data_IF_936373267323
#
_entry.id   IF_936373267323
#
_cell.length_a   1.000
_cell.length_b   1.000
_cell.length_c   1.000
_cell.angle_alpha   90.00
_cell.angle_beta   90.00
_cell.angle_gamma   90.00
#
_symmetry.space_group_name_H-M   'P 1'
#
loop_
_entity.id
_entity.type
_entity.pdbx_description
1 polymer ?
#
# COMPACT_ATOMS: atom_id res chain seq x y z
N UNK A 1 -23.53 -10.36 -23.91
CA UNK A 1 -22.66 -10.61 -22.96
C UNK A 1 -22.47 -10.20 -21.63
N UNK A 2 -23.03 -8.64 -21.98
CA UNK A 2 -23.12 -7.93 -20.64
C UNK A 2 -24.07 -8.40 -19.18
N UNK A 3 -24.97 -9.20 -20.22
CA UNK A 3 -25.79 -9.89 -18.78
C UNK A 3 -25.13 -10.92 -17.95
N UNK A 4 -24.18 -11.50 -18.46
CA UNK A 4 -23.16 -12.11 -17.85
C UNK A 4 -22.72 -11.80 -16.53
N UNK A 5 -21.37 -10.25 -16.53
CA UNK A 5 -21.41 -9.41 -16.08
C UNK A 5 -21.84 -9.27 -14.75
N UNK A 6 -23.41 -9.07 -15.26
CA UNK A 6 -24.38 -8.57 -13.95
C UNK A 6 -24.46 -9.63 -12.68
N UNK A 7 -24.36 -10.56 -13.44
CA UNK A 7 -25.05 -11.57 -12.69
C UNK A 7 -23.69 -12.18 -11.67
N UNK A 8 -22.58 -12.01 -12.67
CA UNK A 8 -21.56 -12.44 -11.82
C UNK A 8 -20.50 -11.58 -10.86
N UNK A 9 -20.98 -10.46 -10.88
CA UNK A 9 -20.04 -9.75 -9.77
C UNK A 9 -21.01 -8.13 -9.90
N UNK A 10 -22.06 -8.50 -8.25
CA UNK A 10 -23.16 -7.82 -7.68
C UNK A 10 -22.05 -6.92 -7.68
N UNK A 11 -22.99 -5.56 -6.50
CA UNK A 11 -22.69 -4.12 -6.52
C UNK A 11 -21.62 -4.91 -5.59
N UNK A 12 -20.02 -3.88 -4.92
CA UNK A 12 -19.05 -4.17 -4.26
C UNK A 12 -20.01 -3.57 -2.42
N UNK A 13 -20.73 -4.00 -2.33
CA UNK A 13 -20.97 -3.79 -0.67
C UNK A 13 -21.31 -4.85 -0.04
N UNK A 14 -21.07 -6.24 -0.42
CA UNK A 14 -21.83 -7.60 0.58
C UNK A 14 -20.57 -8.35 0.22
N UNK A 15 -19.45 -8.12 0.51
CA UNK A 15 -18.19 -9.79 0.82
C UNK A 15 -18.21 -9.31 2.47
N UNK A 16 -18.92 -10.61 3.24
CA UNK A 16 -18.36 -10.82 4.27
C UNK A 16 -17.20 -11.79 4.70
N UNK A 17 -16.28 -10.63 5.83
CA UNK A 17 -16.00 -11.31 6.50
C UNK A 17 -13.91 -11.87 6.04
N UNK A 18 -13.17 -10.90 5.91
CA UNK A 18 -11.40 -11.36 6.70
C UNK A 18 -11.68 -10.85 8.19
N UNK A 19 -12.55 -11.75 8.66
CA UNK A 19 -12.23 -11.76 10.18
C UNK A 19 -12.14 -13.18 10.72
N UNK A 20 -12.16 -14.32 9.93
CA UNK A 20 -12.35 -15.39 10.27
C UNK A 20 -10.66 -16.28 10.58
N UNK A 21 -9.70 -15.91 10.81
CA UNK A 21 -8.45 -16.65 10.46
C UNK A 21 -8.10 -16.99 12.12
N UNK A 22 -8.28 -15.81 13.24
CA UNK A 22 -8.69 -16.41 14.79
C UNK A 22 -9.53 -16.54 15.85
N UNK A 23 -10.84 -16.17 14.99
CA UNK A 23 -12.15 -16.32 15.89
C UNK A 23 -12.54 -17.79 16.18
N UNK A 24 -12.89 -18.41 17.15
CA UNK A 24 -13.12 -19.85 17.31
C UNK A 24 -14.46 -20.16 17.56
N UNK A 25 -15.12 -18.93 17.37
CA UNK A 25 -16.85 -18.85 17.34
C UNK A 25 -17.58 -19.26 16.23
N UNK A 26 -17.12 -19.63 15.37
CA UNK A 26 -17.97 -20.24 14.00
C UNK A 26 -18.15 -21.74 13.63
N UNK A 27 -18.57 -22.43 14.81
CA UNK A 27 -18.90 -23.29 14.60
C UNK A 27 -20.39 -24.36 13.40
N UNK A 28 -21.14 -23.19 13.96
CA UNK A 28 -22.73 -23.62 13.12
C UNK A 28 -22.95 -22.53 11.79
N UNK A 29 -22.03 -22.32 11.01
CA UNK A 29 -22.48 -21.76 9.54
C UNK A 29 -22.78 -22.80 8.43
N UNK A 30 -23.62 -23.24 8.03
CA UNK A 30 -23.34 -24.48 6.67
C UNK A 30 -22.46 -23.86 5.75
N UNK A 31 -22.27 -24.94 5.63
CA UNK A 31 -20.50 -25.08 4.37
C UNK A 31 -21.48 -24.34 3.35
N UNK A 32 -20.89 -22.91 3.17
CA UNK A 32 -21.20 -22.53 1.82
C UNK A 32 -20.65 -22.61 1.04
N UNK A 33 -20.82 -23.84 0.03
CA UNK A 33 -19.84 -23.76 -1.07
C UNK A 33 -19.69 -22.54 -1.96
N UNK A 34 -17.91 -22.57 -1.78
CA UNK A 34 -17.68 -21.22 -2.97
C UNK A 34 -18.39 -21.11 -4.18
N UNK A 35 -18.95 -20.17 -5.13
CA UNK A 35 -19.12 -20.11 -6.18
C UNK A 35 -17.50 -20.65 -7.23
N UNK A 36 -17.54 -20.74 -8.47
CA UNK A 36 -16.19 -21.30 -9.23
C UNK A 36 -15.55 -19.87 -9.21
N UNK A 37 -16.27 -18.68 -9.59
CA UNK A 37 -15.69 -17.13 -9.58
C UNK A 37 -14.68 -16.93 -8.22
N UNK A 38 -15.30 -17.42 -7.53
CA UNK A 38 -14.96 -16.99 -6.07
C UNK A 38 -13.80 -17.77 -5.63
N UNK A 39 -13.87 -19.42 -5.95
CA UNK A 39 -12.93 -20.13 -6.00
C UNK A 39 -11.35 -19.64 -6.78
N UNK A 40 -11.97 -19.19 -8.26
CA UNK A 40 -10.75 -18.82 -9.34
C UNK A 40 -10.59 -17.41 -8.93
N UNK A 41 -10.94 -16.15 -8.01
CA UNK A 41 -10.64 -15.40 -7.79
C UNK A 41 -9.63 -15.67 -6.10
N UNK A 42 -9.50 -16.50 -5.20
CA UNK A 42 -9.04 -16.59 -4.11
C UNK A 42 -7.91 -17.18 -4.44
N UNK A 43 -7.76 -18.45 -5.45
CA UNK A 43 -6.47 -18.98 -6.10
C UNK A 43 -5.51 -18.24 -6.74
N UNK A 44 -6.09 -16.98 -7.43
CA UNK A 44 -5.77 -15.49 -8.28
C UNK A 44 -4.52 -14.77 -7.20
N UNK A 45 -5.63 -14.86 -5.71
CA UNK A 45 -5.05 -14.09 -4.64
C UNK A 45 -3.88 -14.85 -4.23
N UNK A 46 -3.68 -16.10 -4.47
CA UNK A 46 -2.45 -16.49 -3.65
C UNK A 46 -1.35 -17.08 -4.92
N UNK A 47 -1.51 -16.06 -5.86
CA UNK A 47 -0.51 -16.17 -7.34
C UNK A 47 0.15 -15.54 -6.84
N UNK A 48 2.03 -15.28 -7.46
CA UNK A 48 2.60 -14.47 -7.67
C UNK A 48 2.07 -13.05 -8.74
N UNK A 49 2.45 -11.90 -8.37
CA UNK A 49 1.67 -11.00 -9.26
C UNK A 49 2.21 -10.81 -10.80
N UNK A 50 3.64 -11.30 -11.18
CA UNK A 50 4.14 -12.03 -12.40
C UNK A 50 3.19 -12.54 -13.07
N UNK A 51 2.16 -13.88 -12.77
CA UNK A 51 1.10 -14.52 -13.15
C UNK A 51 0.26 -13.85 -13.23
N UNK A 52 -0.28 -12.97 -12.79
CA UNK A 52 -1.31 -11.64 -12.92
C UNK A 52 -1.08 -10.81 -13.86
N UNK A 53 0.01 -10.99 -14.30
CA UNK A 53 0.68 -9.79 -15.17
C UNK A 53 0.29 -10.31 -16.93
N UNK A 54 0.54 -11.32 -16.87
CA UNK A 54 0.00 -12.46 -18.01
C UNK A 54 -1.54 -11.91 -18.63
N UNK A 55 -2.18 -12.45 -17.26
CA UNK A 55 -3.82 -12.19 -17.18
C UNK A 55 -4.03 -10.79 -17.17
N UNK A 56 -3.30 -9.97 -17.15
CA UNK A 56 -3.83 -8.35 -17.80
C UNK A 56 -3.87 -8.27 -19.26
N UNK A 57 -2.46 -9.04 -19.58
CA UNK A 57 -2.32 -9.12 -21.25
C UNK A 57 -3.31 -9.73 -22.06
N UNK A 58 -4.05 -10.48 -21.63
CA UNK A 58 -4.96 -10.99 -22.29
C UNK A 58 -6.14 -10.61 -22.89
N UNK A 59 -7.16 -9.89 -21.66
CA UNK A 59 -8.00 -9.06 -22.31
C UNK A 59 -8.83 -8.53 -21.41
N UNK A 60 -9.97 -7.23 -21.67
CA UNK A 60 -9.96 -6.47 -20.78
C UNK A 60 -10.63 -7.01 -19.31
N UNK A 61 -11.34 -8.21 -19.54
CA UNK A 61 -11.74 -8.69 -18.34
C UNK A 61 -10.52 -9.55 -17.53
N UNK A 62 -9.64 -9.88 -17.82
CA UNK A 62 -8.02 -10.17 -17.43
C UNK A 62 -7.66 -8.69 -16.30
N UNK A 63 -7.94 -8.10 -16.82
CA UNK A 63 -7.19 -6.48 -16.11
C UNK A 63 -8.61 -5.97 -15.25
N UNK A 64 -10.05 -6.05 -15.25
CA UNK A 64 -10.27 -5.94 -14.58
C UNK A 64 -10.53 -7.08 -13.47
N UNK A 65 -10.09 -8.25 -13.55
CA UNK A 65 -9.84 -9.27 -12.48
C UNK A 65 -8.53 -9.06 -12.01
N UNK A 66 -7.56 -8.50 -12.46
CA UNK A 66 -5.93 -8.40 -11.61
C UNK A 66 -6.15 -7.24 -10.75
N UNK A 67 -7.16 -5.91 -11.09
CA UNK A 67 -7.15 -4.81 -10.40
C UNK A 67 -8.03 -4.81 -9.30
N UNK A 68 -9.30 -6.02 -9.16
CA UNK A 68 -10.02 -6.63 -8.27
C UNK A 68 -9.09 -7.42 -6.91
N UNK A 69 -8.61 -8.17 -7.40
CA UNK A 69 -7.26 -8.89 -6.54
C UNK A 69 -6.33 -7.82 -5.83
N UNK A 70 -5.64 -6.92 -6.45
CA UNK A 70 -4.84 -5.89 -6.84
C UNK A 70 -5.69 -4.79 -5.37
N UNK A 71 -6.82 -4.41 -5.37
CA UNK A 71 -7.59 -4.00 -4.62
C UNK A 71 -7.87 -4.30 -3.33
N UNK A 72 -7.90 -5.98 -3.15
CA UNK A 72 -8.20 -6.72 -2.06
C UNK A 72 -6.99 -6.63 -1.18
N UNK A 73 -5.75 -7.06 -1.77
CA UNK A 73 -4.20 -6.92 -1.82
C UNK A 73 -4.09 -5.56 -0.48
N UNK A 74 -4.36 -5.15 -1.40
CA UNK A 74 -4.51 -3.14 -0.64
C UNK A 74 -4.94 -3.49 0.74
N UNK A 75 -6.34 -3.53 0.58
CA UNK A 75 -7.15 -3.50 1.67
C UNK A 75 -6.65 -4.49 2.42
N UNK A 76 -6.28 -5.73 2.71
CA UNK A 76 -5.63 -6.59 3.39
C UNK A 76 -4.82 -5.95 4.08
N UNK A 77 -3.70 -5.44 3.46
CA UNK A 77 -2.23 -4.39 3.90
C UNK A 77 -2.94 -3.16 4.87
N UNK A 78 -3.50 -2.66 4.28
CA UNK A 78 -4.33 -1.63 5.15
C UNK A 78 -5.44 -1.63 6.51
N UNK A 79 -5.99 -3.03 6.47
CA UNK A 79 -6.66 -3.48 7.28
C UNK A 79 -5.43 -4.40 8.16
N UNK A 80 -4.48 -4.76 8.09
CA UNK A 80 -3.61 -4.91 9.19
C UNK A 80 -2.97 -3.77 9.98
N UNK A 81 -3.07 -2.49 9.17
CA UNK A 81 -2.09 -1.57 9.94
C UNK A 81 -3.16 0.19 10.11
N UNK A 82 -4.01 -0.43 9.53
CA UNK A 82 -4.87 0.76 10.13
C UNK A 82 -6.73 0.22 10.74
N UNK A 83 -6.58 -1.16 10.90
CA UNK A 83 -7.88 -1.60 11.16
C UNK A 83 -9.10 -0.99 10.82
N UNK A 84 -10.20 -1.11 11.68
CA UNK A 84 -11.17 -0.18 11.10
C UNK A 84 -11.47 1.12 10.36
N UNK A 85 -10.37 1.52 10.11
CA UNK A 85 -10.61 2.74 9.92
C UNK A 85 -10.10 2.76 8.16
N UNK A 86 -10.08 1.19 7.72
CA UNK A 86 -9.40 1.28 6.08
C UNK A 86 -10.96 2.08 5.18
N UNK A 87 -11.81 1.99 5.24
CA UNK A 87 -12.55 2.53 4.28
C UNK A 87 -12.62 4.53 3.85
N UNK A 88 -11.98 4.83 5.69
CA UNK A 88 -11.64 6.25 5.81
C UNK A 88 -10.36 6.17 4.85
N UNK A 89 -9.38 5.58 5.44
CA UNK A 89 -7.83 5.84 4.48
C UNK A 89 -8.14 5.58 3.09
N UNK A 90 -8.96 4.00 2.72
CA UNK A 90 -9.55 4.42 1.16
C UNK A 90 -9.78 5.60 0.52
N UNK A 91 -11.36 6.15 1.32
CA UNK A 91 -11.35 7.48 0.67
C UNK A 91 -10.50 8.88 0.72
N UNK A 92 -9.69 8.52 1.77
CA UNK A 92 -8.77 10.11 2.03
C UNK A 92 -7.78 10.06 0.66
N UNK A 93 -7.42 8.33 0.26
CA UNK A 93 -6.42 8.60 -0.68
C UNK A 93 -7.00 8.74 -2.09
N UNK A 94 -8.34 8.15 -2.50
CA UNK A 94 -8.84 8.54 -3.89
C UNK A 94 -9.14 9.86 -3.87
N UNK A 95 -9.36 10.64 -2.60
CA UNK A 95 -10.00 12.05 -3.17
C UNK A 95 -8.65 12.77 -2.81
N UNK A 96 -7.33 12.42 -2.51
CA UNK A 96 -6.21 12.72 -2.29
C UNK A 96 -5.65 13.00 -3.50
N UNK A 97 -5.74 11.40 -4.28
CA UNK A 97 -4.66 11.10 -5.00
C UNK A 97 -3.07 10.70 -4.71
N UNK A 98 -3.54 10.20 -3.62
CA UNK A 98 -2.30 9.20 -2.62
C UNK A 98 -2.24 8.31 -3.07
N UNK A 99 -1.09 7.81 -3.13
CA UNK A 99 -0.19 6.46 -3.29
C UNK A 99 0.62 5.67 -2.30
N UNK A 100 0.41 4.70 -2.63
CA UNK A 100 1.60 3.55 -1.44
C UNK A 100 2.94 3.40 -1.94
N UNK A 101 3.76 3.87 -1.10
CA UNK A 101 5.40 3.63 -1.97
C UNK A 101 6.34 2.89 -0.63
N UNK A 102 7.50 2.22 -1.49
CA UNK A 102 8.22 1.94 -0.69
C UNK A 102 8.15 0.41 -0.45
N UNK A 103 8.82 -0.22 1.08
CA UNK A 103 8.47 -1.72 1.21
C UNK A 103 6.72 -1.96 1.21
N UNK A 104 5.89 -1.59 1.42
CA UNK A 104 4.56 -1.62 1.66
C UNK A 104 3.81 -1.90 -0.40
N UNK A 105 4.52 -0.85 -0.98
CA UNK A 105 3.96 -1.05 -2.35
C UNK A 105 5.40 -2.33 -3.21
N UNK A 106 6.48 -2.40 -2.25
CA UNK A 106 7.10 -3.96 -3.23
C UNK A 106 6.25 -5.41 -2.34
N UNK A 107 5.63 -5.42 -1.59
CA UNK A 107 4.85 -6.15 -0.80
C UNK A 107 3.72 -6.71 -1.50
N UNK A 108 3.27 -5.21 -1.81
CA UNK A 108 2.08 -5.78 -2.60
C UNK A 108 2.27 -5.94 -4.16
N UNK A 109 3.60 -5.84 -4.70
CA UNK A 109 4.01 -6.93 -5.91
C UNK A 109 4.31 -8.11 -5.99
N UNK A 110 4.79 -8.74 -4.80
CA UNK A 110 5.46 -9.77 -4.33
C UNK A 110 4.11 -10.57 -3.56
N UNK A 111 3.10 -10.59 -3.54
CA UNK A 111 2.22 -11.41 -2.85
C UNK A 111 1.92 -13.09 -3.73
N UNK A 112 2.33 -13.58 -3.28
CA UNK A 112 2.61 -14.16 -2.26
C UNK A 112 4.09 -14.32 -1.11
N UNK A 113 4.26 -13.14 -0.34
CA UNK A 113 5.03 -13.25 0.45
C UNK A 113 5.34 -13.55 1.57
N UNK A 114 6.85 -14.27 2.43
CA UNK A 114 6.56 -14.27 3.29
C UNK A 114 7.39 -13.78 4.40
N UNK A 115 7.39 -12.13 3.92
CA UNK A 115 7.31 -11.02 5.46
C UNK A 115 5.94 -10.02 5.13
N UNK A 116 6.02 -9.24 6.01
CA UNK A 116 4.86 -8.29 5.77
C UNK A 116 5.37 -7.04 6.55
N UNK A 117 5.72 -5.78 5.84
CA UNK A 117 6.12 -4.41 5.48
C UNK A 117 5.17 -3.85 6.84
N UNK A 118 6.22 -3.30 7.60
CA UNK A 118 6.43 -2.27 8.93
C UNK A 118 6.46 -1.00 8.57
N UNK A 119 6.47 -0.97 7.43
CA UNK A 119 6.11 0.46 7.00
C UNK A 119 5.29 0.99 6.09
N UNK A 120 4.36 1.90 5.87
CA UNK A 120 3.09 2.06 5.33
C UNK A 120 3.63 4.22 4.64
N UNK A 121 4.01 4.28 3.33
CA UNK A 121 4.75 5.51 3.27
C UNK A 121 3.56 5.62 2.07
N UNK A 122 3.38 6.72 2.74
CA UNK A 122 1.99 7.71 1.20
C UNK A 122 2.91 8.37 0.93
N UNK A 123 2.33 9.04 -0.59
CA UNK A 123 2.98 9.86 -1.29
C UNK A 123 2.19 10.63 -1.80
N UNK A 124 1.43 11.79 -1.65
CA UNK A 124 0.72 13.15 -2.01
C UNK A 124 0.73 14.47 -2.87
N UNK A 125 -0.15 14.14 -3.66
CA UNK A 125 0.55 15.70 -4.49
C UNK A 125 0.34 16.86 -3.62
N UNK A 126 0.85 17.61 -3.80
CA UNK A 126 1.12 19.42 -3.31
C UNK A 126 -0.35 19.52 -3.01
N UNK A 127 -0.30 20.01 -1.63
CA UNK A 127 -1.51 20.50 -1.01
C UNK A 127 -2.87 20.04 -0.96
N UNK A 128 -2.29 18.20 -1.18
CA UNK A 128 -3.50 17.11 -0.81
C UNK A 128 -3.58 16.26 0.32
N UNK A 129 -2.12 16.67 1.21
CA UNK A 129 -1.98 16.21 2.38
C UNK A 129 -2.82 16.03 3.61
N UNK A 130 -3.66 17.54 3.65
CA UNK A 130 -4.16 17.47 5.37
C UNK A 130 -5.40 16.59 5.15
N UNK A 131 -6.16 16.66 4.14
CA UNK A 131 -6.99 15.31 4.38
C UNK A 131 -6.53 14.17 5.09
N UNK A 132 -5.62 13.46 4.61
CA UNK A 132 -4.83 12.61 5.31
C UNK A 132 -4.37 12.72 6.56
N UNK A 133 -4.02 14.16 7.07
CA UNK A 133 -3.45 14.33 8.27
C UNK A 133 -4.28 14.46 9.16
N UNK A 134 -5.67 15.39 9.00
CA UNK A 134 -6.97 14.93 9.83
C UNK A 134 -7.28 13.52 9.85
N UNK A 135 -7.61 12.85 9.28
CA UNK A 135 -7.74 11.73 9.57
C UNK A 135 -7.29 10.73 10.26
N UNK A 136 -6.03 10.86 10.09
CA UNK A 136 -4.96 10.00 11.18
C UNK A 136 -4.52 10.95 12.33
N UNK A 137 -4.98 12.53 12.54
CA UNK A 137 -5.07 12.77 14.21
C UNK A 137 -6.95 12.27 14.28
N UNK A 138 -7.85 12.37 13.80
CA UNK A 138 -8.81 11.34 14.48
C UNK A 138 -9.03 10.24 14.76
N UNK A 139 -7.98 9.75 14.76
CA UNK A 139 -7.60 8.13 14.62
C UNK A 139 -6.46 8.03 15.87
N UNK A 140 -6.27 9.15 16.49
CA UNK A 140 -5.61 9.16 17.74
C UNK A 140 -4.13 8.68 17.98
N UNK A 141 -3.65 8.61 16.30
CA UNK A 141 -2.14 8.29 15.80
C UNK A 141 -1.30 9.33 16.10
N UNK A 142 -0.37 9.24 17.15
CA UNK A 142 0.95 10.12 17.52
C UNK A 142 1.82 10.55 16.21
N UNK A 143 1.86 11.24 16.10
CA UNK A 143 2.85 12.18 14.87
C UNK A 143 4.30 12.04 15.69
N UNK A 144 5.26 11.48 15.65
CA UNK A 144 6.77 12.04 15.84
C UNK A 144 7.44 12.61 15.52
N UNK A 145 7.28 12.94 13.69
CA UNK A 145 7.75 14.15 13.07
C UNK A 145 7.31 14.79 12.14
N UNK A 146 6.82 16.27 12.15
CA UNK A 146 6.05 16.90 11.36
C UNK A 146 7.14 17.83 10.69
N UNK A 147 6.29 17.79 9.37
CA UNK A 147 7.17 18.67 8.06
C UNK A 147 8.16 19.42 7.54
N UNK A 148 8.76 18.24 8.38
CA UNK A 148 10.83 17.91 8.11
C UNK A 148 10.99 18.20 6.92
N UNK A 149 10.92 19.48 5.93
CA UNK A 149 11.88 19.85 4.66
C UNK A 149 13.13 18.46 4.20
N UNK A 150 12.82 17.46 2.85
CA UNK A 150 13.76 16.88 3.12
C UNK A 150 14.93 17.80 2.28
N UNK A 151 16.28 17.72 2.25
CA UNK A 151 17.33 18.39 1.92
C UNK A 151 17.30 18.22 0.40
N UNK A 152 17.35 18.79 -0.46
CA UNK A 152 16.75 19.80 -2.02
C UNK A 152 15.44 20.17 -2.14
N UNK A 153 14.60 20.32 -0.79
CA UNK A 153 13.57 21.42 -1.31
C UNK A 153 12.10 20.99 -1.50
N UNK A 154 12.58 19.32 -1.91
CA UNK A 154 11.15 18.86 -2.84
C UNK A 154 10.34 18.14 -2.65
N UNK A 155 9.97 17.85 -1.19
CA UNK A 155 8.74 17.60 -0.41
C UNK A 155 9.22 18.01 1.28
N UNK A 156 8.03 17.75 1.44
CA UNK A 156 7.76 17.54 3.41
C UNK A 156 7.60 16.35 3.52
N UNK A 157 7.96 15.92 4.84
CA UNK A 157 7.49 14.63 5.37
C UNK A 157 7.58 14.70 6.78
N UNK A 158 6.10 14.05 6.88
CA UNK A 158 5.20 13.80 8.49
C UNK A 158 5.39 11.77 8.45
N UNK A 159 5.81 11.47 10.24
CA UNK A 159 5.89 10.27 10.10
C UNK A 159 4.79 10.25 11.47
N UNK A 160 4.16 9.32 11.61
CA UNK A 160 3.50 8.62 12.39
C UNK A 160 3.67 7.21 12.69
N UNK A 161 3.84 6.84 14.35
CA UNK A 161 3.99 5.93 14.78
C UNK A 161 2.23 4.94 15.38
N UNK A 162 2.33 3.96 14.69
CA UNK A 162 1.00 3.03 15.10
C UNK A 162 1.37 1.75 15.57
N UNK A 163 0.82 1.46 16.86
CA UNK A 163 1.33 -0.08 17.33
C UNK A 163 3.29 -0.04 16.86
N UNK A 164 3.05 -1.52 16.22
CA UNK A 164 4.82 -1.55 15.18
C UNK A 164 4.44 -1.11 13.94
N UNK A 165 3.75 -0.50 13.73
CA UNK A 165 3.83 0.00 12.12
C UNK A 165 4.05 1.97 12.50
N UNK A 166 5.02 1.86 11.18
CA UNK A 166 5.44 3.43 11.13
C UNK A 166 4.87 4.03 9.79
N UNK A 167 4.19 4.95 9.76
CA UNK A 167 3.20 5.44 8.90
C UNK A 167 4.03 6.72 7.98
N UNK A 168 4.68 6.58 6.99
CA UNK A 168 5.04 8.23 6.84
C UNK A 168 3.74 8.67 5.46
N UNK A 169 4.20 9.64 5.59
CA UNK A 169 3.25 11.21 4.35
C UNK A 169 4.52 11.77 3.84
N UNK A 170 4.74 11.87 2.69
CA UNK A 170 5.75 12.32 1.72
C UNK A 170 4.75 13.48 0.76
N UNK A 171 4.96 14.39 1.22
CA UNK A 171 4.14 15.80 0.00
C UNK A 171 5.17 15.91 -0.82
N UNK A 172 4.08 16.26 -1.88
CA UNK A 172 5.04 16.52 -3.34
C UNK A 172 5.42 18.02 -2.99
N UNK A 173 6.22 18.64 -3.93
CA UNK A 173 6.46 20.43 -3.77
C UNK A 173 6.12 20.75 -5.16
N UNK A 174 5.01 19.43 -5.43
CA UNK A 174 4.74 19.51 -7.25
C UNK A 174 3.17 18.51 -7.05
N UNK A 175 2.68 19.30 -8.51
CA UNK A 175 1.12 18.71 -8.31
C UNK A 175 1.29 16.91 -8.83
N UNK A 176 2.44 16.35 -9.05
CA UNK A 176 2.78 15.06 -9.37
C UNK A 176 3.40 14.29 -8.01
N UNK A 177 3.02 13.30 -8.19
CA UNK A 177 3.63 12.26 -7.07
C UNK A 177 5.17 11.79 -7.52
N UNK A 178 5.21 11.60 -8.39
CA UNK A 178 6.38 11.20 -9.99
C UNK A 178 7.40 11.81 -8.88
N UNK A 179 7.62 13.15 -8.63
CA UNK A 179 8.66 13.83 -8.10
C UNK A 179 9.62 13.43 -7.06
N UNK A 180 8.61 13.41 -5.59
CA UNK A 180 9.16 12.64 -4.54
C UNK A 180 9.88 11.14 -4.81
N UNK A 181 8.72 10.35 -5.91
CA UNK A 181 9.07 8.93 -6.34
C UNK A 181 10.02 9.00 -7.05
N UNK A 182 10.81 9.83 -7.81
CA UNK A 182 12.13 9.59 -8.54
C UNK A 182 13.15 10.08 -7.81
N UNK A 183 13.09 10.70 -6.97
CA UNK A 183 14.08 11.88 -6.47
C UNK A 183 14.66 11.06 -5.10
N UNK A 184 13.76 9.98 -4.51
CA UNK A 184 14.19 8.86 -3.50
C UNK A 184 15.18 7.87 -3.67
N UNK A 185 16.47 8.39 -2.68
CA UNK A 185 17.72 7.80 -3.16
C UNK A 185 17.43 6.07 -2.95
N UNK A 186 16.36 5.31 -2.18
CA UNK A 186 16.21 4.05 -2.90
C UNK A 186 15.40 3.39 -3.78
N UNK A 187 15.95 2.29 -4.13
CA UNK A 187 15.14 1.72 -5.52
C UNK A 187 13.89 1.31 -5.44
N UNK A 188 14.07 1.03 -3.66
CA UNK A 188 12.62 0.10 -3.07
C UNK A 188 11.74 1.61 -3.50
N UNK A 189 11.68 2.50 -3.39
CA UNK A 189 10.61 3.60 -3.50
C UNK A 189 10.11 3.68 -4.58
N UNK A 190 10.52 3.09 -5.88
CA UNK A 190 10.03 3.35 -7.13
C UNK A 190 9.01 1.68 -7.52
N UNK A 191 7.78 1.34 -6.23
CA UNK A 191 7.40 0.64 -6.66
C UNK A 191 6.07 1.41 -6.28
N UNK A 192 4.72 1.78 -6.62
CA UNK A 192 3.77 2.49 -6.48
C UNK A 192 2.50 1.72 -6.29
N UNK A 193 1.85 2.24 -5.22
CA UNK A 193 0.35 1.35 -5.69
C UNK A 193 -1.30 2.31 -5.36
N UNK A 194 -1.61 2.74 -6.21
CA UNK A 194 -2.80 3.53 -6.22
C UNK A 194 -3.78 2.51 -5.87
N UNK A 195 -5.32 3.15 -5.43
CA UNK A 195 -6.11 2.32 -5.52
C UNK A 195 -6.61 0.93 -6.96
N UNK A 196 -6.16 1.55 -7.85
CA UNK A 196 -6.77 0.49 -9.28
C UNK A 196 -5.74 0.21 -9.54
N UNK A 197 -4.58 0.69 -9.79
CA UNK A 197 -3.15 0.43 -10.13
C UNK A 197 -1.71 0.06 -9.02
N UNK A 198 -1.20 -1.23 -9.99
CA UNK A 198 0.53 -0.93 -9.21
C UNK A 198 1.08 -0.83 -9.94
N UNK A 199 1.85 0.01 -10.22
CA UNK A 199 3.18 0.41 -11.22
C UNK A 199 4.74 -0.13 -10.32
N UNK A 200 5.51 -0.63 -11.21
CA UNK A 200 6.38 -1.21 -11.02
C UNK A 200 7.57 -0.98 -12.12
N UNK A 201 8.25 0.51 -11.60
CA UNK A 201 9.23 0.41 -12.55
C UNK A 201 10.52 0.39 -13.07
N UNK A 202 10.42 -1.10 -11.84
CA UNK A 202 11.80 -2.28 -12.83
C UNK A 202 11.54 -3.33 -12.11
N UNK A 203 10.44 -4.12 -13.36
CA UNK A 203 9.82 -5.17 -12.82
C UNK A 203 10.92 -6.39 -12.64
N UNK A 204 12.09 -6.39 -13.43
CA UNK A 204 13.15 -7.53 -13.49
C UNK A 204 13.65 -7.35 -11.53
N UNK A 205 13.62 -6.66 -11.33
CA UNK A 205 14.90 -6.16 -10.16
C UNK A 205 13.20 -6.33 -9.02
N UNK A 206 12.35 -5.65 -9.21
CA UNK A 206 11.24 -6.22 -8.02
C UNK A 206 11.04 -7.70 -7.70
N UNK A 207 10.93 -8.04 -8.83
CA UNK A 207 10.61 -9.82 -9.04
C UNK A 207 11.93 -10.15 -8.45
N UNK A 208 12.99 -10.09 -8.42
CA UNK A 208 14.23 -10.90 -8.55
C UNK A 208 14.60 -11.08 -7.00
N UNK A 209 14.76 -12.03 -6.00
CA UNK A 209 15.53 -12.37 -4.57
C UNK A 209 15.83 -11.28 -3.88
N UNK A 210 16.72 -10.16 -4.97
CA UNK A 210 17.85 -9.41 -4.11
C UNK A 210 17.16 -8.57 -3.26
N UNK A 211 15.88 -8.24 -3.83
CA UNK A 211 15.06 -6.72 -3.75
C UNK A 211 14.61 -7.38 -2.10
N UNK A 212 14.47 -8.44 -1.53
CA UNK A 212 14.12 -8.75 -0.55
C UNK A 212 15.23 -8.28 0.80
N UNK A 213 16.82 -8.59 0.34
CA UNK A 213 17.91 -8.53 0.94
C UNK A 213 18.40 -7.25 1.18
N UNK A 214 17.96 -6.25 0.14
CA UNK A 214 18.27 -4.67 0.77
C UNK A 214 16.69 -4.26 1.27
N UNK A 215 15.97 -4.69 1.38
CA UNK A 215 14.53 -3.76 1.85
C UNK A 215 14.44 -4.53 3.56
N UNK A 216 15.36 -5.33 4.00
CA UNK A 216 15.70 -5.46 5.14
C UNK A 216 16.86 -4.53 5.88
N UNK A 217 17.63 -4.25 5.07
CA UNK A 217 18.61 -3.40 5.62
C UNK A 217 18.24 -2.16 5.24
N UNK A 218 17.65 -1.79 4.43
CA UNK A 218 16.63 -0.46 4.08
C UNK A 218 16.01 0.70 4.97
N UNK A 219 15.35 -0.04 5.88
CA UNK A 219 15.07 -0.02 6.58
C UNK A 219 15.31 0.42 8.02
N UNK A 220 17.23 -0.09 8.27
CA UNK A 220 17.71 0.93 8.98
C UNK A 220 18.35 2.02 7.91
N UNK A 221 18.79 1.93 7.06
CA UNK A 221 19.32 3.11 6.25
C UNK A 221 18.81 4.33 6.16
N UNK A 222 17.38 4.38 5.87
CA UNK A 222 16.60 4.99 6.04
C UNK A 222 17.12 6.39 7.24
N UNK A 223 17.01 5.50 8.68
CA UNK A 223 17.91 6.08 9.62
C UNK A 223 19.51 6.46 9.78
N UNK A 224 19.89 5.89 9.33
CA UNK A 224 21.83 6.18 8.93
C UNK A 224 22.25 7.45 8.52
N UNK A 225 20.50 7.66 7.10
CA UNK A 225 20.78 8.86 6.72
C UNK A 225 20.64 9.91 7.50
N UNK A 226 19.80 10.27 8.43
CA UNK A 226 19.64 10.63 9.61
C UNK A 226 20.37 10.77 10.72
N UNK A 227 21.47 10.01 10.94
CA UNK A 227 22.28 9.94 12.49
C UNK A 227 23.54 10.77 11.30
N UNK A 228 23.63 11.36 10.35
CA UNK A 228 24.40 12.63 9.55
C UNK A 228 24.04 13.90 9.99
N UNK A 229 23.16 13.80 10.22
CA UNK A 229 22.41 15.51 10.30
C UNK A 229 23.83 15.79 11.77
N UNK A 230 24.31 16.81 11.55
CA UNK A 230 25.35 17.67 12.74
C UNK A 230 24.31 17.52 14.09
N UNK A 231 25.15 16.68 14.67
CA UNK A 231 24.77 17.34 16.60
C UNK A 231 25.29 18.98 16.88
N UNK A 232 26.02 19.45 15.96
CA UNK A 232 26.33 20.78 16.24
C UNK A 232 25.50 22.07 16.15
N UNK A 233 24.44 21.92 17.09
CA UNK A 233 24.00 23.34 17.61
C UNK A 233 24.22 23.48 19.29
N UNK A 234 25.22 23.52 19.34
CA UNK A 234 25.64 24.54 20.50
C UNK A 234 25.02 25.69 20.60
N UNK A 235 23.71 26.09 21.57
CA UNK A 235 23.04 27.04 21.61
C UNK A 235 24.06 28.13 22.39
N UNK A 236 24.81 28.99 21.42
CA UNK A 236 24.60 30.56 22.30
C UNK A 236 23.69 31.36 22.19
#
# INVERSE_FOLDING_TARGET
MDKLITSFFGPVSRVPGIRHLHDRRHRDRPHRLWSVPEMILMILEYLPTSSLQAFVQCDSIGHAIASKIHGRRLLTLLGTIVGAHVPAVHAAMVDSGAVISGPSALWLCRVPCPWFPKELAFVVPCNQMVSLLDLFDHMDIPRVIEGVEVPRGSSSITVFNHCEYTISMIESSMTSILFPIVNMPTTMTMNVASMHELVCFYPRLTFSDQAIRTSAFDSMAVWAVWDVLPSDVEAD
#
